data_IF_111667187886
#
_entry.id   IF_111667187886
#
_cell.length_a   1.000
_cell.length_b   1.000
_cell.length_c   1.000
_cell.angle_alpha   90.00
_cell.angle_beta   90.00
_cell.angle_gamma   90.00
#
_symmetry.space_group_name_H-M   'P 1'
#
loop_
_entity.id
_entity.type
_entity.pdbx_description
1 polymer ?
#
# COMPACT_ATOMS: atom_id res chain seq x y z
N UNK A 1 28.19 6.88 38.01
CA UNK A 1 27.86 7.44 36.75
C UNK A 1 27.45 6.64 35.44
N UNK A 2 26.71 6.33 35.46
CA UNK A 2 25.66 6.80 34.31
C UNK A 2 26.20 6.91 32.78
N UNK A 3 25.74 6.31 31.72
CA UNK A 3 24.25 5.94 31.70
C UNK A 3 24.76 4.59 30.44
N UNK A 4 23.70 3.33 30.84
CA UNK A 4 23.41 2.88 29.72
C UNK A 4 21.74 2.73 29.28
N UNK A 5 22.16 4.14 28.23
CA UNK A 5 21.37 4.26 27.55
C UNK A 5 20.28 2.39 26.60
N UNK A 6 19.53 2.15 27.49
CA UNK A 6 18.24 1.86 27.31
C UNK A 6 18.07 2.04 25.84
N UNK A 7 18.01 1.79 24.95
CA UNK A 7 17.55 1.96 23.22
C UNK A 7 15.88 0.91 23.69
N UNK A 8 15.51 1.22 24.33
CA UNK A 8 14.06 0.53 24.14
C UNK A 8 13.71 0.65 22.53
N UNK A 9 14.40 -0.38 22.11
CA UNK A 9 13.57 -1.09 20.46
C UNK A 9 12.54 -1.25 20.65
N UNK A 10 11.25 -0.03 20.20
CA UNK A 10 9.86 -0.05 19.94
C UNK A 10 10.13 -1.20 18.62
N UNK A 11 9.97 -2.22 19.14
CA UNK A 11 9.90 -3.22 17.97
C UNK A 11 8.38 -3.44 17.31
N UNK A 12 8.10 -2.40 16.87
CA UNK A 12 6.75 -2.15 16.29
C UNK A 12 7.05 -2.60 14.51
N UNK A 13 6.24 -3.26 14.31
CA UNK A 13 6.08 -3.26 12.86
C UNK A 13 6.28 -1.97 12.45
N UNK A 14 7.63 -1.99 10.98
CA UNK A 14 6.85 -0.72 10.35
C UNK A 14 6.23 -0.51 9.32
N UNK A 15 5.33 0.39 9.13
CA UNK A 15 4.38 0.68 8.12
C UNK A 15 4.56 1.59 6.81
N UNK A 16 4.76 0.94 5.60
CA UNK A 16 5.00 1.66 4.24
C UNK A 16 3.36 1.52 3.37
N UNK A 17 2.96 2.55 2.42
CA UNK A 17 2.83 2.89 1.72
C UNK A 17 3.02 2.86 0.15
N UNK A 18 2.97 2.19 -0.72
CA UNK A 18 3.73 2.27 -1.77
C UNK A 18 2.81 2.50 -3.08
N UNK A 19 2.96 4.12 -3.41
CA UNK A 19 2.31 4.34 -4.99
C UNK A 19 2.87 3.82 -6.39
N UNK A 20 1.69 2.98 -7.09
CA UNK A 20 2.51 2.33 -7.89
C UNK A 20 1.94 2.90 -9.67
N UNK A 21 2.54 4.04 -10.12
CA UNK A 21 2.03 4.44 -11.56
C UNK A 21 0.85 5.80 -11.01
N UNK A 22 0.86 6.58 -9.93
CA UNK A 22 -0.02 7.57 -9.07
C UNK A 22 1.08 8.70 -9.87
N UNK A 23 -0.02 9.28 -10.58
CA UNK A 23 0.41 10.75 -10.64
C UNK A 23 0.32 11.42 -9.35
N UNK A 24 0.89 12.83 -9.86
CA UNK A 24 0.95 13.94 -8.51
C UNK A 24 -0.37 13.63 -7.92
N UNK A 25 -1.29 14.42 -8.82
CA UNK A 25 -2.81 14.16 -7.54
C UNK A 25 -3.26 13.52 -7.22
N UNK A 26 -3.40 12.36 -7.57
CA UNK A 26 -3.55 11.11 -7.36
C UNK A 26 -3.14 10.82 -6.00
N UNK A 27 -1.41 10.70 -5.78
CA UNK A 27 -0.72 10.65 -4.46
C UNK A 27 -0.90 11.72 -3.61
N UNK A 28 -1.54 13.03 -4.13
CA UNK A 28 -1.51 13.65 -2.79
C UNK A 28 -3.15 13.88 -2.60
N UNK A 29 -3.87 13.63 -3.31
CA UNK A 29 -5.34 13.09 -2.70
C UNK A 29 -5.36 11.58 -1.57
N UNK A 30 -4.95 10.54 -1.79
CA UNK A 30 -4.75 9.85 -1.11
C UNK A 30 -4.01 10.24 0.16
N UNK A 31 -2.67 10.90 0.12
CA UNK A 31 -1.89 10.81 0.93
C UNK A 31 -2.39 12.07 1.99
N UNK A 32 -2.98 12.97 1.64
CA UNK A 32 -4.44 13.67 2.05
C UNK A 32 -5.24 12.45 2.85
N UNK A 33 -6.34 11.69 2.62
CA UNK A 33 -6.83 11.31 2.97
C UNK A 33 -6.00 9.97 3.73
N UNK A 34 -4.88 9.75 4.19
CA UNK A 34 -4.39 8.61 4.85
C UNK A 34 -4.03 9.67 6.56
N UNK A 35 -4.27 11.16 6.09
CA UNK A 35 -3.16 11.64 7.18
C UNK A 35 -4.51 12.21 7.93
N UNK A 36 -5.60 12.34 7.31
CA UNK A 36 -6.91 12.64 7.88
C UNK A 36 -7.73 12.06 9.03
N UNK A 37 -6.89 10.80 9.53
CA UNK A 37 -7.59 9.92 10.59
C UNK A 37 -7.05 10.66 12.46
N UNK A 38 -7.90 10.60 13.26
CA UNK A 38 -8.30 10.91 14.91
C UNK A 38 -6.75 10.26 15.15
N UNK A 39 -6.51 9.07 14.87
CA UNK A 39 -5.21 8.63 15.56
C UNK A 39 -3.98 8.24 14.23
N UNK A 40 -3.25 9.04 14.24
CA UNK A 40 -2.42 8.67 12.69
C UNK A 40 -1.38 7.78 13.44
N UNK A 41 -1.65 6.27 12.41
CA UNK A 41 -0.48 5.51 12.57
C UNK A 41 0.84 6.71 11.49
N UNK A 42 2.03 5.96 12.20
CA UNK A 42 3.66 6.36 11.76
C UNK A 42 3.32 5.62 10.26
N UNK A 43 3.41 5.82 9.36
CA UNK A 43 3.72 5.39 7.87
C UNK A 43 4.38 5.75 7.10
N UNK A 44 5.47 6.01 6.15
CA UNK A 44 5.63 6.04 4.94
C UNK A 44 5.40 6.03 3.60
N UNK A 45 5.50 7.00 2.87
CA UNK A 45 4.82 6.59 1.32
C UNK A 45 5.97 6.64 0.79
N UNK A 46 5.94 5.96 -0.64
CA UNK A 46 6.71 5.43 -1.33
C UNK A 46 6.30 5.41 -3.07
N UNK A 47 6.88 6.07 -3.51
CA UNK A 47 6.46 6.26 -4.99
C UNK A 47 7.59 5.10 -5.67
N UNK A 48 6.90 4.26 -6.91
CA UNK A 48 8.03 2.98 -7.64
C UNK A 48 7.16 3.12 -8.60
N UNK A 49 8.12 2.73 -9.79
CA UNK A 49 7.70 2.44 -11.18
C UNK A 49 6.46 0.98 -11.30
N UNK A 50 6.90 -0.13 -10.62
CA UNK A 50 6.48 -1.52 -10.68
C UNK A 50 6.28 -1.43 -9.22
N UNK A 51 5.96 -3.01 -9.11
CA UNK A 51 5.78 -3.89 -7.65
C UNK A 51 7.12 -4.18 -7.91
N UNK A 52 7.66 -4.78 -8.66
CA UNK A 52 8.93 -5.98 -8.89
C UNK A 52 10.15 -4.65 -8.45
N UNK A 53 9.82 -3.77 -8.51
CA UNK A 53 10.80 -2.63 -8.08
C UNK A 53 11.30 -2.51 -7.04
N UNK A 54 10.23 -2.52 -5.82
CA UNK A 54 10.00 -2.43 -4.83
C UNK A 54 10.63 -3.44 -3.57
N UNK A 55 11.15 -3.08 -2.77
CA UNK A 55 11.27 -4.53 -1.84
C UNK A 55 10.66 -4.64 -0.55
N UNK A 56 10.12 -5.89 -0.32
CA UNK A 56 9.32 -6.10 0.60
C UNK A 56 10.37 -6.88 2.16
N UNK A 57 11.37 -6.46 2.17
CA UNK A 57 11.61 -6.96 4.00
C UNK A 57 10.29 -7.13 4.89
N UNK A 58 10.77 -8.46 5.43
CA UNK A 58 9.07 -8.86 6.39
C UNK A 58 9.32 -8.32 7.41
N UNK A 59 10.15 -7.35 8.01
CA UNK A 59 9.60 -6.48 9.48
C UNK A 59 8.70 -5.26 8.91
N UNK A 60 8.50 -4.97 7.70
CA UNK A 60 7.71 -4.15 7.39
C UNK A 60 6.15 -4.46 6.34
N UNK A 61 5.42 -3.85 7.19
CA UNK A 61 3.97 -4.04 7.00
C UNK A 61 3.49 -2.59 5.60
N UNK A 62 3.07 -3.49 4.70
CA UNK A 62 3.03 -2.99 3.34
C UNK A 62 1.83 -2.95 2.72
N UNK A 63 1.42 -1.40 2.46
CA UNK A 63 0.33 -1.66 1.70
C UNK A 63 0.29 -0.98 0.10
N UNK A 64 0.12 -1.62 -1.10
CA UNK A 64 0.38 -1.19 -2.11
C UNK A 64 -0.50 -0.98 -3.09
N UNK A 65 -0.45 0.26 -3.64
CA UNK A 65 -2.08 1.06 -4.24
C UNK A 65 -1.56 1.36 -5.59
N UNK A 66 -2.23 0.56 -6.52
CA UNK A 66 -2.13 0.82 -8.15
C UNK A 66 -3.30 1.82 -8.52
N UNK A 67 -3.32 2.45 -10.09
CA UNK A 67 -4.49 2.51 -10.32
C UNK A 67 -4.86 1.41 -11.51
N UNK A 68 -6.18 1.95 -12.26
CA UNK A 68 -6.36 0.87 -13.37
C UNK A 68 -5.46 1.03 -14.58
N UNK A 69 -4.90 1.87 -14.82
CA UNK A 69 -4.18 2.25 -15.89
C UNK A 69 -2.80 1.13 -15.28
N UNK A 70 -2.18 1.40 -14.25
CA UNK A 70 -0.95 0.66 -13.76
C UNK A 70 -1.30 -0.77 -13.67
N UNK A 71 -2.43 -1.20 -12.98
CA UNK A 71 -3.00 -2.26 -13.65
C UNK A 71 -2.94 -3.32 -14.76
N UNK A 72 -3.23 -2.31 -15.58
CA UNK A 72 -3.24 -2.95 -16.99
C UNK A 72 -2.20 -2.86 -17.80
N UNK A 73 -1.03 -2.10 -17.17
CA UNK A 73 0.52 -2.83 -17.37
C UNK A 73 1.12 -3.52 -16.88
N UNK A 74 0.33 -4.31 -15.52
CA UNK A 74 1.64 -4.74 -14.32
C UNK A 74 1.75 -6.05 -15.18
N UNK A 75 3.28 -6.96 -14.81
CA UNK A 75 4.07 -7.70 -15.69
C UNK A 75 3.96 -8.74 -14.74
N UNK A 76 3.92 -10.20 -15.34
CA UNK A 76 4.17 -11.48 -14.18
C UNK A 76 5.19 -11.54 -13.22
N UNK A 77 5.89 -10.70 -13.15
CA UNK A 77 6.97 -10.29 -12.21
C UNK A 77 6.78 -9.81 -11.00
N UNK A 78 5.69 -8.82 -11.32
CA UNK A 78 4.99 -8.21 -9.76
C UNK A 78 3.80 -9.16 -9.33
N UNK A 79 3.39 -9.81 -10.24
CA UNK A 79 2.61 -10.96 -9.41
C UNK A 79 3.66 -11.94 -8.61
N UNK A 80 4.65 -12.47 -8.84
CA UNK A 80 5.78 -13.28 -7.96
C UNK A 80 5.85 -12.32 -6.86
N UNK A 81 6.41 -10.96 -6.65
CA UNK A 81 6.53 -9.92 -6.05
C UNK A 81 5.66 -9.81 -5.14
N UNK A 82 4.57 -9.81 -5.59
CA UNK A 82 3.11 -9.74 -4.29
C UNK A 82 2.88 -11.24 -4.03
N UNK A 83 2.65 -12.53 -4.67
CA UNK A 83 2.71 -13.42 -4.44
C UNK A 83 3.44 -13.70 -2.81
N UNK A 84 5.17 -13.63 -3.12
CA UNK A 84 5.62 -13.54 -2.27
C UNK A 84 6.30 -13.30 -0.61
N UNK A 85 5.29 -11.22 -1.18
CA UNK A 85 5.04 -10.66 0.03
C UNK A 85 3.83 -10.95 1.01
N UNK A 86 3.06 -11.02 -0.26
CA UNK A 86 1.33 -11.29 0.77
C UNK A 86 1.51 -12.63 1.42
N UNK A 87 2.31 -14.03 1.20
CA UNK A 87 2.46 -14.82 1.98
C UNK A 87 2.64 -14.40 3.37
N UNK A 88 3.63 -13.67 4.41
CA UNK A 88 4.20 -13.04 5.15
C UNK A 88 2.36 -12.66 5.59
N UNK A 89 1.55 -12.13 5.16
CA UNK A 89 0.51 -11.43 6.13
C UNK A 89 1.23 -10.24 5.95
N UNK A 90 2.36 -9.71 5.65
CA UNK A 90 2.66 -8.32 6.04
C UNK A 90 2.38 -7.12 4.75
N UNK A 91 1.46 -7.74 3.50
CA UNK A 91 1.43 -7.00 2.20
C UNK A 91 0.13 -7.33 1.61
N UNK A 92 -0.66 -6.02 1.98
CA UNK A 92 -2.09 -5.98 0.77
C UNK A 92 -2.01 -5.10 0.00
N UNK A 93 -2.71 -5.20 -1.44
CA UNK A 93 -2.62 -4.76 -2.61
C UNK A 93 -4.23 -3.59 -2.51
N UNK A 94 -3.92 -2.81 -3.12
CA UNK A 94 -5.25 -2.04 -2.90
C UNK A 94 -5.59 -1.09 -4.37
N UNK A 95 -6.69 -0.99 -4.51
CA UNK A 95 -7.02 0.26 -6.10
C UNK A 95 -7.70 0.76 -5.91
N UNK A 96 -7.24 2.09 -6.24
CA UNK A 96 -7.63 3.61 -6.00
C UNK A 96 -7.78 3.47 -7.45
N UNK A 97 -9.27 4.12 -8.25
CA UNK A 97 -9.96 4.00 -9.43
C UNK A 97 -10.81 5.61 -9.11
N UNK A 98 -10.08 6.74 -9.54
CA UNK A 98 -10.27 8.03 -9.56
C UNK A 98 -11.47 8.18 -10.26
N UNK A 99 -12.54 9.51 -10.00
CA UNK A 99 -13.38 9.69 -10.98
C UNK A 99 -12.75 9.75 -12.11
N UNK A 100 -14.06 8.77 -13.17
CA UNK A 100 -13.04 9.21 -14.77
C UNK A 100 -12.54 8.26 -15.13
N UNK A 101 -12.21 7.30 -14.25
CA UNK A 101 -11.59 6.04 -14.53
C UNK A 101 -12.25 5.17 -15.84
N UNK A 102 -12.01 4.70 -16.78
CA UNK A 102 -12.46 3.60 -17.44
C UNK A 102 -12.50 2.83 -16.79
N UNK A 103 -13.39 1.91 -16.68
CA UNK A 103 -14.37 0.44 -16.50
C UNK A 103 -12.84 -0.36 -16.64
N UNK A 104 -12.53 -1.06 -15.77
CA UNK A 104 -11.02 -2.44 -16.16
C UNK A 104 -12.25 -3.72 -16.93
N UNK A 105 -11.31 -3.84 -18.01
CA UNK A 105 -12.21 -5.12 -19.01
C UNK A 105 -11.10 -6.00 -19.19
N UNK A 106 -10.35 -6.34 -18.25
CA UNK A 106 -9.38 -6.96 -18.30
C UNK A 106 -9.08 -8.04 -16.64
N UNK A 107 -8.72 -9.04 -16.74
CA UNK A 107 -7.83 -9.85 -15.57
C UNK A 107 -6.83 -9.41 -15.34
N UNK A 108 -6.37 -8.63 -14.57
CA UNK A 108 -4.79 -8.90 -15.28
C UNK A 108 -3.83 -9.37 -14.10
N UNK A 109 -2.74 -9.94 -14.77
CA UNK A 109 -2.21 -10.73 -13.60
C UNK A 109 -1.73 -10.89 -12.07
N UNK A 110 -2.50 -9.57 -11.14
CA UNK A 110 -2.57 -9.07 -9.86
C UNK A 110 -4.09 -8.67 -9.19
N UNK A 111 -4.61 -9.19 -10.38
CA UNK A 111 -6.16 -8.76 -10.15
C UNK A 111 -6.70 -9.44 -8.61
N UNK A 112 -6.05 -10.64 -8.78
CA UNK A 112 -6.52 -11.51 -8.00
C UNK A 112 -6.09 -11.06 -6.23
N UNK A 113 -5.22 -10.46 -5.98
CA UNK A 113 -4.37 -9.88 -4.80
C UNK A 113 -4.88 -8.36 -4.53
N UNK A 114 -6.10 -7.72 -5.20
CA UNK A 114 -6.63 -6.54 -5.02
C UNK A 114 -7.89 -6.88 -3.90
N UNK A 115 -7.31 -6.32 -2.80
CA UNK A 115 -8.52 -5.72 -1.72
C UNK A 115 -9.55 -5.00 -2.61
N UNK A 116 -10.38 -5.58 -2.70
CA UNK A 116 -11.71 -4.75 -3.56
C UNK A 116 -12.37 -3.52 -2.60
N UNK A 117 -12.01 -2.59 -2.72
CA UNK A 117 -13.48 -1.64 -2.10
C UNK A 117 -14.42 -1.38 -2.82
N UNK A 118 -15.87 -1.00 -2.13
CA UNK A 118 -16.68 -0.14 -2.85
C UNK A 118 -16.76 0.27 -4.13
N UNK A 119 -15.75 1.16 -3.61
CA UNK A 119 -16.05 2.93 -4.39
C UNK A 119 -14.05 3.27 -5.17
N UNK A 120 -13.50 2.27 -4.65
CA UNK A 120 -12.13 2.46 -4.61
C UNK A 120 -11.82 3.70 -5.10
N UNK A 121 -12.36 4.80 -3.94
CA UNK A 121 -11.43 6.40 -3.38
C UNK A 121 -10.87 6.31 -3.30
N UNK A 122 -10.23 7.33 -2.99
CA UNK A 122 -8.98 7.56 -2.27
C UNK A 122 -9.28 7.59 -0.72
N UNK A 123 -10.22 8.09 -0.09
CA UNK A 123 -10.91 7.64 1.14
C UNK A 123 -11.20 6.57 1.28
N UNK A 124 -12.50 5.81 0.68
CA UNK A 124 -12.39 4.44 1.37
C UNK A 124 -11.15 3.03 0.90
N UNK A 125 -9.89 3.62 0.59
CA UNK A 125 -8.76 2.86 0.34
C UNK A 125 -7.67 3.47 1.67
N UNK A 126 -7.77 4.76 1.92
CA UNK A 126 -7.26 5.10 2.98
C UNK A 126 -7.82 4.44 3.93
N UNK A 127 -9.34 4.59 4.33
CA UNK A 127 -9.78 3.50 5.44
C UNK A 127 -9.58 2.23 5.89
N UNK A 128 -9.18 1.25 4.62
CA UNK A 128 -8.73 0.24 4.51
C UNK A 128 -7.23 -0.23 4.75
N UNK A 129 -6.81 0.80 4.67
CA UNK A 129 -5.12 0.67 4.63
C UNK A 129 -4.67 1.03 5.93
N UNK A 130 -5.36 2.00 6.85
CA UNK A 130 -5.53 2.47 7.95
C UNK A 130 -6.09 0.75 9.04
N UNK A 131 -7.24 0.35 8.66
CA UNK A 131 -7.41 -0.91 9.42
C UNK A 131 -6.44 -1.91 9.11
N UNK A 132 -6.25 -2.23 8.35
CA UNK A 132 -5.19 -3.09 8.15
C UNK A 132 -3.73 -2.91 8.94
N UNK A 133 -3.25 -1.58 8.81
CA UNK A 133 -2.01 -1.53 10.12
C UNK A 133 -2.36 -1.34 11.34
N UNK A 134 -3.96 -1.12 11.73
CA UNK A 134 -3.77 -1.36 13.14
C UNK A 134 -4.45 -2.66 13.14
N UNK A 135 -4.61 -3.23 12.90
CA UNK A 135 -4.72 -5.08 12.69
C UNK A 135 -3.37 -5.80 12.85
N UNK A 136 -2.20 -4.71 12.41
CA UNK A 136 -0.80 -5.31 12.63
C UNK A 136 0.47 -4.71 13.17
N UNK A 137 -0.60 -3.94 14.55
CA UNK A 137 0.33 -3.23 15.64
C UNK A 137 -0.11 -3.85 16.69
#
# INVERSE_FOLDING_TARGET
MNNLATHFSSSGASFRVTLIGLTHAESADLDEALHRVERPLKFETTRSPSIAASRFPAEIVRAIVLTPSSLAVAAPEDMEAVRSAGRLGTCRVYLLAPAGSSPQSGVGPIDDFIQRTLTHTAGAVADQIIAFFQEAE
#
